data_IF_377038482703
#
_entry.id   IF_377038482703
#
_cell.length_a   1.000
_cell.length_b   1.000
_cell.length_c   1.000
_cell.angle_alpha   90.00
_cell.angle_beta   90.00
_cell.angle_gamma   90.00
#
_symmetry.space_group_name_H-M   'P 1'
#
loop_
_entity.id
_entity.type
_entity.pdbx_description
1 polymer ?
#
# COMPACT_ATOMS: atom_id res chain seq x y z
N UNK A 1 33.18 16.49 -12.15
CA UNK A 1 32.35 15.26 -12.49
C UNK A 1 31.17 15.49 -13.33
N UNK A 2 30.60 15.49 -14.22
CA UNK A 2 29.31 15.51 -14.84
C UNK A 2 28.51 15.01 -14.75
N UNK A 3 27.38 15.27 -13.87
CA UNK A 3 26.28 14.21 -13.79
C UNK A 3 25.10 14.11 -15.16
N UNK A 4 24.38 13.33 -15.37
CA UNK A 4 23.94 13.48 -16.45
C UNK A 4 22.39 13.38 -15.83
N UNK A 5 21.15 13.90 -16.53
CA UNK A 5 20.06 13.88 -16.10
C UNK A 5 19.28 12.68 -16.27
N UNK A 6 18.58 12.20 -14.74
CA UNK A 6 18.21 11.24 -14.16
C UNK A 6 19.50 9.88 -13.41
N UNK A 7 20.26 10.65 -13.16
CA UNK A 7 21.34 9.81 -12.59
C UNK A 7 20.78 9.75 -10.81
N UNK A 8 21.20 8.50 -10.10
CA UNK A 8 20.64 8.91 -9.17
C UNK A 8 21.80 9.03 -8.18
N UNK A 9 21.94 9.43 -7.23
CA UNK A 9 22.78 10.15 -6.21
C UNK A 9 22.74 10.15 -5.04
N UNK A 10 23.82 10.12 -4.10
CA UNK A 10 23.49 10.26 -2.77
C UNK A 10 24.55 11.19 -2.36
N UNK A 11 24.11 12.01 -1.41
CA UNK A 11 24.74 13.29 -0.73
C UNK A 11 25.93 12.26 0.57
N UNK A 12 27.26 12.75 0.52
CA UNK A 12 27.88 12.07 0.96
C UNK A 12 28.15 12.05 2.82
N UNK A 13 27.46 13.21 3.06
CA UNK A 13 27.60 14.04 4.76
C UNK A 13 25.95 14.07 4.96
N UNK A 14 25.29 13.51 4.39
CA UNK A 14 23.37 13.77 4.54
C UNK A 14 23.00 12.96 4.56
N UNK A 15 22.80 11.94 4.65
CA UNK A 15 22.32 9.92 4.71
C UNK A 15 20.59 10.49 4.49
N UNK A 16 20.20 11.44 5.35
CA UNK A 16 18.90 11.40 5.54
C UNK A 16 18.51 11.90 4.76
N UNK A 17 18.66 12.87 3.77
CA UNK A 17 18.22 12.89 2.41
C UNK A 17 17.83 12.29 1.97
N UNK A 18 18.55 10.96 1.98
CA UNK A 18 17.90 9.81 0.92
C UNK A 18 18.55 9.51 -0.42
N UNK A 19 18.38 9.50 -1.37
CA UNK A 19 18.24 9.56 -2.70
C UNK A 19 18.45 10.13 -3.45
N UNK A 20 19.16 10.89 -4.07
CA UNK A 20 18.63 11.76 -5.10
C UNK A 20 18.57 11.94 -6.29
N UNK A 21 18.01 12.37 -7.11
CA UNK A 21 17.95 12.18 -8.84
C UNK A 21 17.64 13.56 -9.10
N UNK A 22 19.24 13.43 -10.29
CA UNK A 22 19.69 14.84 -10.83
C UNK A 22 18.82 15.14 -12.33
N UNK A 23 18.01 16.64 -12.03
CA UNK A 23 16.72 17.05 -12.33
C UNK A 23 17.41 17.37 -13.82
N UNK A 24 18.37 17.81 -14.11
CA UNK A 24 18.89 18.29 -15.67
C UNK A 24 20.34 17.53 -15.63
N UNK A 25 21.01 17.76 -16.69
CA UNK A 25 22.24 17.36 -17.12
C UNK A 25 23.33 18.76 -16.07
N UNK A 26 24.33 18.43 -15.45
CA UNK A 26 25.15 19.27 -14.92
C UNK A 26 25.97 20.21 -15.58
N UNK A 27 24.91 21.59 -15.46
CA UNK A 27 25.74 22.76 -16.73
C UNK A 27 26.86 23.61 -15.50
N UNK A 28 28.03 23.03 -16.03
CA UNK A 28 29.14 23.45 -15.12
C UNK A 28 29.54 22.93 -14.09
N UNK A 29 29.26 23.82 -12.78
CA UNK A 29 29.47 23.65 -11.44
C UNK A 29 28.42 23.20 -10.64
N UNK A 30 27.41 23.78 -11.59
CA UNK A 30 25.87 23.66 -10.80
C UNK A 30 25.19 22.49 -10.81
N UNK A 31 24.28 21.72 -10.14
CA UNK A 31 23.51 20.81 -10.49
C UNK A 31 22.15 21.08 -9.36
N UNK A 32 20.78 20.79 -10.03
CA UNK A 32 20.01 20.31 -9.40
C UNK A 32 19.53 19.08 -9.16
N UNK A 33 19.09 18.69 -7.64
CA UNK A 33 18.45 17.55 -7.31
C UNK A 33 17.36 17.29 -6.28
N UNK A 34 16.70 16.23 -6.71
CA UNK A 34 15.39 15.93 -6.19
C UNK A 34 15.65 14.69 -5.40
N UNK A 35 15.84 15.34 -3.37
CA UNK A 35 16.12 13.89 -2.88
C UNK A 35 14.85 13.94 -2.03
N UNK A 36 14.62 12.18 -2.16
CA UNK A 36 13.01 11.90 -2.10
C UNK A 36 12.53 12.20 -0.78
N UNK A 37 13.53 11.46 0.87
CA UNK A 37 13.29 12.00 1.90
C UNK A 37 13.19 13.12 1.98
N UNK A 38 13.53 14.63 1.64
CA UNK A 38 13.35 15.55 1.87
C UNK A 38 11.91 16.66 1.24
N UNK A 39 11.74 15.17 0.01
CA UNK A 39 10.63 15.79 -0.83
C UNK A 39 10.88 17.45 -1.79
N UNK A 40 12.22 17.52 -1.47
CA UNK A 40 12.43 18.86 -2.19
C UNK A 40 13.83 18.97 -3.04
N UNK A 41 13.53 19.99 -3.82
CA UNK A 41 15.23 20.44 -4.51
C UNK A 41 15.97 20.83 -4.39
N UNK A 42 17.61 20.07 -4.08
CA UNK A 42 18.51 21.36 -3.93
C UNK A 42 19.45 21.67 -4.98
N UNK A 43 19.64 22.63 -4.46
CA UNK A 43 21.01 23.13 -6.13
C UNK A 43 22.32 23.22 -5.40
N UNK A 44 22.95 22.33 -5.96
CA UNK A 44 24.42 21.55 -5.41
C UNK A 44 25.36 22.11 -6.31
N UNK A 45 26.67 22.35 -5.88
CA UNK A 45 27.73 22.80 -6.32
C UNK A 45 28.61 21.62 -6.08
N UNK A 46 28.96 21.33 -7.87
CA UNK A 46 29.70 20.15 -7.71
C UNK A 46 31.37 20.22 -6.90
N UNK A 47 31.76 21.54 -7.17
CA UNK A 47 33.16 21.98 -6.72
C UNK A 47 32.86 21.44 -5.09
N UNK A 48 32.06 21.75 -4.25
CA UNK A 48 31.92 21.89 -2.76
C UNK A 48 31.71 20.28 -2.47
N UNK A 49 30.72 19.58 -2.80
CA UNK A 49 30.13 18.43 -2.64
C UNK A 49 30.33 17.29 -4.22
N UNK A 50 31.00 16.58 -3.13
CA UNK A 50 30.91 15.09 -4.42
C UNK A 50 30.05 14.40 -4.25
N UNK A 51 28.90 14.07 -5.30
CA UNK A 51 28.29 13.39 -4.89
C UNK A 51 28.39 11.52 -4.97
N UNK A 52 27.84 10.99 -4.82
CA UNK A 52 27.79 9.14 -5.00
C UNK A 52 27.19 8.79 -5.85
N UNK A 53 27.48 8.39 -6.72
CA UNK A 53 26.21 7.87 -8.17
C UNK A 53 25.88 6.39 -7.61
N UNK A 54 24.64 5.93 -7.64
CA UNK A 54 24.25 4.94 -7.31
C UNK A 54 24.03 4.17 -8.81
N UNK A 55 24.26 3.09 -8.73
CA UNK A 55 24.01 2.02 -10.19
C UNK A 55 23.40 1.08 -9.65
N UNK A 56 22.11 1.31 -9.18
CA UNK A 56 20.95 0.87 -9.27
C UNK A 56 19.72 0.58 -9.61
N UNK A 57 19.49 -0.18 -10.63
CA UNK A 57 18.59 -0.40 -11.74
C UNK A 57 17.27 -0.24 -11.40
N UNK A 58 17.05 -0.64 -9.90
CA UNK A 58 15.93 -0.72 -9.28
C UNK A 58 15.14 0.93 -8.73
N UNK A 59 16.19 1.85 -8.53
CA UNK A 59 15.96 3.05 -8.44
C UNK A 59 15.60 3.64 -9.57
N UNK A 60 16.14 3.51 -10.38
CA UNK A 60 15.95 4.54 -11.94
C UNK A 60 14.24 3.88 -11.97
N UNK A 61 13.81 2.59 -12.27
CA UNK A 61 12.57 2.84 -12.26
C UNK A 61 11.56 3.87 -11.29
N UNK A 62 11.90 3.67 -10.25
CA UNK A 62 11.17 4.39 -9.10
C UNK A 62 11.25 5.73 -9.45
N UNK A 63 11.88 6.49 -10.12
CA UNK A 63 11.92 8.40 -10.14
C UNK A 63 11.37 8.84 -11.33
N UNK A 64 11.68 7.40 -12.60
CA UNK A 64 11.47 7.89 -13.91
C UNK A 64 9.95 7.92 -14.17
N UNK A 65 9.14 7.12 -13.45
CA UNK A 65 7.45 6.50 -13.36
C UNK A 65 6.97 8.59 -12.83
N UNK A 66 7.74 8.82 -11.69
CA UNK A 66 7.50 10.24 -11.25
C UNK A 66 7.23 11.64 -12.09
N UNK A 67 8.50 11.23 -13.07
CA UNK A 67 8.60 12.73 -13.62
C UNK A 67 8.38 12.81 -14.61
N UNK A 68 8.10 12.03 -16.40
CA UNK A 68 8.19 12.57 -17.28
C UNK A 68 6.75 11.46 -18.23
N UNK A 69 5.76 10.79 -17.21
CA UNK A 69 5.36 10.06 -18.52
C UNK A 69 4.03 9.77 -18.12
N UNK A 70 3.55 9.80 -16.57
CA UNK A 70 2.34 9.31 -16.28
C UNK A 70 1.55 10.41 -14.98
N UNK A 71 1.16 11.84 -15.52
CA UNK A 71 0.64 12.88 -15.11
C UNK A 71 -1.07 12.37 -14.90
N UNK A 72 -1.29 11.67 -15.36
CA UNK A 72 -2.71 10.92 -15.66
C UNK A 72 -3.01 9.46 -15.74
N UNK A 73 -4.14 9.11 -15.22
CA UNK A 73 -4.40 7.82 -15.42
C UNK A 73 -4.24 7.25 -16.36
N UNK A 74 -4.14 7.61 -17.97
CA UNK A 74 -3.87 6.51 -18.76
C UNK A 74 -2.20 6.28 -19.07
N UNK A 75 -1.28 7.47 -18.51
CA UNK A 75 -0.12 6.98 -18.66
C UNK A 75 0.15 6.19 -17.60
N UNK A 76 -0.62 6.22 -16.43
CA UNK A 76 -0.75 4.80 -15.32
C UNK A 76 -0.96 3.56 -16.67
N UNK A 77 -1.84 3.45 -17.06
CA UNK A 77 -2.32 2.18 -18.08
C UNK A 77 -1.43 2.13 -18.92
N UNK A 78 -0.78 3.23 -19.47
CA UNK A 78 0.30 2.79 -20.17
C UNK A 78 1.54 1.81 -20.04
N UNK A 79 1.75 2.25 -18.73
CA UNK A 79 3.43 1.76 -18.39
C UNK A 79 2.87 0.87 -17.44
N UNK A 80 1.53 0.16 -16.84
CA UNK A 80 1.13 -1.16 -16.56
C UNK A 80 1.37 -2.48 -17.48
N UNK A 81 0.87 -1.54 -19.04
CA UNK A 81 0.87 -2.90 -20.51
C UNK A 81 2.22 -2.68 -20.19
N UNK A 82 3.06 -1.86 -20.54
CA UNK A 82 4.49 -1.54 -20.91
C UNK A 82 5.21 -2.97 -20.06
N UNK A 83 4.80 -2.99 -18.54
CA UNK A 83 5.34 -3.63 -17.36
C UNK A 83 4.62 -4.98 -17.63
N UNK A 84 3.19 -5.58 -17.73
CA UNK A 84 2.48 -6.55 -18.46
C UNK A 84 1.73 -6.72 -19.69
N UNK A 85 2.34 -6.57 -20.71
CA UNK A 85 1.64 -6.97 -22.10
C UNK A 85 0.01 -7.79 -22.02
N UNK A 86 0.06 -8.74 -21.20
CA UNK A 86 -1.10 -9.34 -21.29
C UNK A 86 -2.12 -8.98 -20.34
N UNK A 87 -1.85 -7.84 -19.46
CA UNK A 87 -2.72 -7.48 -18.64
C UNK A 87 -3.20 -8.05 -17.31
N UNK A 88 -4.07 -8.14 -17.01
CA UNK A 88 -4.25 -9.08 -15.93
C UNK A 88 -4.01 -10.78 -15.98
N UNK A 89 -4.01 -10.72 -17.11
CA UNK A 89 -3.83 -11.71 -17.45
C UNK A 89 -2.26 -12.52 -17.96
N UNK A 90 -1.28 -11.36 -17.71
CA UNK A 90 -0.41 -11.76 -17.58
C UNK A 90 0.40 -12.76 -16.57
N UNK A 91 1.41 -13.59 -16.95
CA UNK A 91 1.68 -14.75 -16.55
C UNK A 91 3.24 -14.05 -15.34
N UNK A 92 3.04 -13.09 -15.31
CA UNK A 92 4.22 -12.26 -14.76
C UNK A 92 3.09 -11.51 -13.63
N UNK A 93 2.47 -10.99 -14.15
CA UNK A 93 1.24 -10.22 -12.76
C UNK A 93 0.76 -11.72 -12.10
N UNK A 94 0.37 -12.18 -12.43
CA UNK A 94 -0.29 -13.47 -11.99
C UNK A 94 0.54 -14.21 -10.46
N UNK A 95 1.73 -14.54 -11.06
CA UNK A 95 2.57 -14.89 -10.19
C UNK A 95 3.23 -14.19 -9.15
N UNK A 96 3.64 -13.13 -9.51
CA UNK A 96 4.38 -11.77 -8.74
C UNK A 96 3.29 -10.77 -7.83
N UNK A 97 1.76 -10.59 -8.23
CA UNK A 97 0.82 -10.07 -7.64
C UNK A 97 -0.40 -10.32 -7.29
N UNK A 98 -0.83 -11.73 -7.48
CA UNK A 98 -1.97 -11.64 -7.71
C UNK A 98 -2.54 -13.06 -6.75
N UNK A 99 -1.60 -14.52 -7.41
CA UNK A 99 -1.53 -15.66 -6.40
C UNK A 99 -1.39 -15.69 -4.67
N UNK A 100 -0.52 -14.76 -4.37
CA UNK A 100 -0.19 -14.86 -2.78
C UNK A 100 -1.37 -14.49 -1.98
N UNK A 101 -2.29 -13.06 -3.13
CA UNK A 101 -3.52 -12.44 -2.22
C UNK A 101 -4.86 -13.47 -2.39
N UNK A 102 -4.81 -14.13 -3.43
CA UNK A 102 -6.26 -15.21 -3.86
C UNK A 102 -6.10 -16.67 -2.47
N UNK A 103 -4.46 -16.67 -2.32
CA UNK A 103 -4.34 -18.26 -0.98
C UNK A 103 -5.05 -17.49 -0.07
N UNK A 104 -4.04 -16.09 0.09
CA UNK A 104 -4.50 -15.40 1.50
C UNK A 104 -6.25 -14.92 1.75
N UNK A 105 -6.57 -14.84 0.54
CA UNK A 105 -8.05 -14.47 0.43
C UNK A 105 -8.98 -15.70 1.32
N UNK A 106 -8.19 -17.32 0.44
CA UNK A 106 -8.68 -18.32 0.31
C UNK A 106 -8.55 -19.08 1.65
N UNK A 107 -7.97 -18.73 2.61
CA UNK A 107 -6.89 -19.23 3.89
C UNK A 107 -8.23 -18.13 4.91
N UNK A 108 -8.05 -16.87 4.92
CA UNK A 108 -9.29 -16.14 5.54
C UNK A 108 -10.62 -16.68 5.76
N UNK A 109 -11.41 -16.80 4.35
CA UNK A 109 -12.30 -17.74 4.38
C UNK A 109 -12.91 -19.07 5.03
N UNK A 110 -11.48 -19.13 4.79
CA UNK A 110 -11.57 -21.15 5.49
C UNK A 110 -10.95 -20.80 7.26
N UNK A 111 -10.13 -20.30 7.47
CA UNK A 111 -9.73 -19.71 9.23
C UNK A 111 -11.01 -19.08 10.15
N UNK A 112 -11.56 -17.84 9.37
CA UNK A 112 -12.14 -17.20 10.15
C UNK A 112 -13.50 -17.03 9.55
N UNK A 113 -13.72 -17.84 8.57
CA UNK A 113 -15.23 -17.52 8.24
C UNK A 113 -16.34 -17.40 9.63
N UNK A 114 -17.08 -16.70 9.12
CA UNK A 114 -19.03 -16.23 9.79
C UNK A 114 -18.75 -17.43 10.99
N UNK A 115 -18.93 -18.78 10.17
CA UNK A 115 -19.47 -19.71 11.70
C UNK A 115 -18.16 -19.98 12.23
N UNK A 116 -17.05 -20.42 12.14
CA UNK A 116 -15.81 -19.90 12.27
C UNK A 116 -15.79 -19.19 13.75
N UNK A 117 -15.68 -18.20 13.42
CA UNK A 117 -15.77 -16.78 13.79
C UNK A 117 -16.34 -16.78 15.36
N UNK A 118 -17.77 -17.12 14.94
CA UNK A 118 -19.41 -17.42 15.87
C UNK A 118 -19.03 -18.48 16.97
N UNK A 119 -18.69 -19.12 16.68
CA UNK A 119 -18.22 -20.79 17.50
C UNK A 119 -17.02 -20.22 18.06
N UNK A 120 -15.70 -19.72 17.83
CA UNK A 120 -15.36 -19.27 18.89
C UNK A 120 -15.01 -18.16 19.59
N UNK A 121 -16.11 -17.68 19.10
CA UNK A 121 -16.49 -16.06 19.85
C UNK A 121 -17.44 -16.67 21.32
N UNK A 122 -18.62 -17.90 20.72
CA UNK A 122 -19.17 -18.42 22.07
C UNK A 122 -18.39 -19.20 23.43
N UNK A 123 -17.56 -20.51 22.67
CA UNK A 123 -16.56 -20.93 23.53
C UNK A 123 -15.27 -19.73 24.31
N UNK A 124 -15.78 -18.77 23.95
CA UNK A 124 -14.57 -17.60 24.35
C UNK A 124 -13.04 -18.40 23.90
N UNK A 125 -12.97 -19.00 23.06
CA UNK A 125 -11.50 -19.31 22.16
C UNK A 125 -10.95 -18.26 21.25
N UNK A 126 -10.87 -16.69 21.98
CA UNK A 126 -9.94 -15.70 21.77
C UNK A 126 -8.73 -16.01 20.89
N UNK A 127 -7.96 -16.45 21.46
CA UNK A 127 -6.72 -17.09 20.89
C UNK A 127 -6.71 -17.55 19.72
N UNK A 128 -7.83 -18.37 18.85
CA UNK A 128 -8.05 -18.81 17.60
C UNK A 128 -7.68 -17.53 16.99
N UNK A 129 -8.99 -17.09 17.33
CA UNK A 129 -9.13 -15.84 15.68
C UNK A 129 -7.46 -15.10 15.49
N UNK A 130 -7.73 -14.94 17.16
CA UNK A 130 -6.13 -13.79 16.91
C UNK A 130 -4.52 -14.57 16.42
N UNK A 131 -4.56 -15.99 16.83
CA UNK A 131 -3.58 -16.11 15.75
C UNK A 131 -3.80 -16.65 14.67
N UNK A 132 -4.95 -17.18 13.98
CA UNK A 132 -5.87 -16.88 12.54
C UNK A 132 -4.89 -16.25 12.33
N UNK A 133 -5.65 -14.93 12.65
CA UNK A 133 -5.11 -13.60 11.97
C UNK A 133 -3.64 -13.32 11.83
N UNK A 134 -3.24 -13.51 13.16
CA UNK A 134 -1.25 -13.11 12.93
C UNK A 134 -1.10 -13.87 11.90
N UNK A 135 -1.16 -15.23 11.42
CA UNK A 135 -1.14 -16.03 10.63
C UNK A 135 -1.32 -15.58 9.16
N UNK A 136 -2.68 -14.81 9.38
CA UNK A 136 -2.76 -14.19 8.02
C UNK A 136 -1.64 -13.33 7.08
N UNK A 137 -1.64 -12.39 8.35
CA UNK A 137 -1.04 -11.36 8.58
C UNK A 137 0.69 -11.57 7.87
N UNK A 138 1.44 -12.98 8.75
CA UNK A 138 2.68 -13.05 8.92
C UNK A 138 3.33 -13.47 7.41
N UNK A 139 1.69 -14.09 6.37
CA UNK A 139 1.98 -15.38 5.07
C UNK A 139 1.94 -14.23 3.74
N UNK A 140 1.96 -13.11 3.99
CA UNK A 140 2.32 -12.09 3.34
C UNK A 140 3.65 -11.91 2.46
N UNK A 141 3.87 -13.01 1.58
CA UNK A 141 4.86 -12.60 0.82
C UNK A 141 5.43 -11.57 0.04
N UNK A 142 4.11 -10.45 -0.28
CA UNK A 142 4.00 -9.53 -1.14
C UNK A 142 4.65 -7.96 -0.69
N UNK A 143 4.91 -8.11 1.26
CA UNK A 143 5.50 -7.27 2.31
C UNK A 143 4.36 -5.89 1.95
N UNK A 144 3.19 -6.28 1.66
CA UNK A 144 1.66 -5.42 1.83
C UNK A 144 1.83 -4.59 3.09
N UNK A 145 2.15 -5.39 4.42
CA UNK A 145 2.72 -4.78 5.60
C UNK A 145 3.93 -4.59 5.97
N UNK A 146 4.57 -3.59 6.98
CA UNK A 146 5.72 -3.00 7.03
C UNK A 146 6.14 -4.55 8.01
N UNK A 147 7.31 -4.72 8.02
CA UNK A 147 7.88 -5.71 9.09
C UNK A 147 7.61 -5.35 10.46
N UNK A 148 7.78 -3.78 10.70
CA UNK A 148 7.73 -3.13 12.26
C UNK A 148 6.02 -3.14 12.25
N UNK A 149 5.12 -2.92 11.45
CA UNK A 149 3.05 -3.05 11.65
C UNK A 149 3.21 -4.51 11.92
N UNK A 150 3.78 -5.61 11.31
CA UNK A 150 3.46 -6.77 11.65
C UNK A 150 4.29 -7.24 13.16
N UNK A 151 5.44 -6.95 13.21
CA UNK A 151 5.76 -7.39 14.78
C UNK A 151 5.00 -6.64 15.90
N UNK A 152 4.75 -5.43 15.84
CA UNK A 152 3.63 -4.77 16.79
C UNK A 152 2.48 -5.51 16.71
N UNK A 153 1.54 -6.24 15.71
CA UNK A 153 0.63 -5.91 15.44
C UNK A 153 0.70 -7.70 16.34
N UNK A 154 1.82 -8.25 16.04
CA UNK A 154 1.60 -9.94 16.86
C UNK A 154 2.15 -9.61 18.49
N UNK A 155 2.73 -8.84 19.03
CA UNK A 155 3.12 -8.61 19.85
C UNK A 155 2.08 -7.87 20.91
N UNK A 156 1.39 -7.27 20.61
CA UNK A 156 -0.24 -6.60 20.97
C UNK A 156 -0.87 -7.79 21.27
N UNK A 157 -1.16 -8.59 20.47
CA UNK A 157 -2.22 -10.45 21.16
C UNK A 157 -1.24 -11.59 21.47
N UNK A 158 -0.08 -10.76 22.12
CA UNK A 158 0.27 -11.98 23.16
C UNK A 158 -1.05 -11.73 24.79
N UNK A 159 -1.35 -10.69 24.49
CA UNK A 159 -2.32 -10.39 25.59
C UNK A 159 -3.64 -11.10 25.91
N UNK A 160 -4.21 -11.54 26.71
CA UNK A 160 -5.62 -12.51 26.79
C UNK A 160 -6.57 -11.15 26.24
N UNK A 161 -6.75 -9.87 27.03
CA UNK A 161 -7.61 -8.64 26.75
C UNK A 161 -7.26 -8.09 25.43
N UNK A 162 -6.59 -8.04 24.97
CA UNK A 162 -6.11 -7.56 23.73
C UNK A 162 -6.52 -8.91 22.64
N UNK A 163 -6.67 -9.74 23.01
CA UNK A 163 -7.66 -11.35 21.94
C UNK A 163 -8.73 -11.00 21.80
N UNK A 164 -9.52 -10.86 23.16
CA UNK A 164 -10.49 -10.92 23.24
C UNK A 164 -11.22 -9.91 22.32
N UNK A 165 -10.32 -8.21 22.75
CA UNK A 165 -11.09 -6.88 21.90
C UNK A 165 -11.05 -6.79 20.58
N UNK A 166 -9.87 -7.82 20.03
CA UNK A 166 -9.59 -7.91 18.41
C UNK A 166 -10.79 -8.99 17.72
N UNK A 167 -11.04 -9.95 18.78
CA UNK A 167 -11.85 -11.08 18.03
C UNK A 167 -13.06 -10.50 17.92
N UNK A 168 -14.06 -9.68 18.88
CA UNK A 168 -14.69 -8.81 18.89
C UNK A 168 -15.51 -8.19 17.98
N UNK A 169 -14.10 -7.08 17.97
CA UNK A 169 -13.99 -6.46 16.84
C UNK A 169 -14.12 -6.72 15.64
N UNK A 170 -13.32 -7.48 15.26
CA UNK A 170 -12.87 -8.04 13.91
C UNK A 170 -13.89 -8.65 13.19
N UNK A 171 -14.69 -9.31 14.31
CA UNK A 171 -16.26 -10.00 13.81
C UNK A 171 -16.80 -9.14 13.60
N UNK A 172 -17.35 -8.00 13.99
CA UNK A 172 -18.45 -6.62 14.07
C UNK A 172 -17.74 -6.08 12.44
N UNK A 173 -16.77 -6.04 12.57
CA UNK A 173 -15.92 -5.40 11.25
C UNK A 173 -16.50 -6.28 9.78
N UNK A 174 -16.42 -7.22 9.87
CA UNK A 174 -16.50 -8.47 8.74
C UNK A 174 -17.71 -8.90 8.66
N UNK A 175 -18.31 -9.33 9.77
CA UNK A 175 -20.00 -9.81 9.67
C UNK A 175 -21.03 -9.09 10.70
N UNK A 176 -21.05 -7.83 11.20
CA UNK A 176 -21.67 -6.69 11.33
C UNK A 176 -22.76 -6.39 10.38
N UNK A 177 -24.05 -5.38 10.54
CA UNK A 177 -24.67 -5.26 9.40
C UNK A 177 -24.15 -3.97 9.24
N UNK A 178 -24.46 -4.23 7.51
CA UNK A 178 -23.89 -2.97 6.63
C UNK A 178 -24.19 -1.46 6.93
N UNK A 179 -25.52 -1.12 7.55
CA UNK A 179 -25.97 0.05 8.44
C UNK A 179 -24.90 0.78 9.00
N UNK A 180 -24.17 -0.53 9.97
CA UNK A 180 -23.56 -0.59 11.52
C UNK A 180 -21.78 -0.24 10.74
N UNK A 181 -21.39 -0.39 9.76
CA UNK A 181 -20.24 -0.51 8.90
C UNK A 181 -19.58 0.11 9.23
N UNK A 182 -20.01 1.80 9.74
CA UNK A 182 -18.80 2.88 9.98
C UNK A 182 -18.58 2.57 11.12
N UNK A 183 -19.69 2.63 11.92
CA UNK A 183 -19.64 1.79 13.59
C UNK A 183 -18.58 0.97 13.85
N UNK A 184 -18.62 0.03 13.32
CA UNK A 184 -17.83 -1.03 13.38
C UNK A 184 -16.38 -0.78 13.15
N UNK A 185 -16.26 -0.18 11.56
CA UNK A 185 -14.93 0.69 10.97
C UNK A 185 -14.66 1.21 12.54
N UNK A 186 -14.97 2.17 13.11
CA UNK A 186 -14.35 3.12 13.65
C UNK A 186 -14.04 2.09 15.31
N UNK A 187 -14.71 1.64 15.70
CA UNK A 187 -14.66 0.78 17.22
C UNK A 187 -13.48 -0.46 16.74
N UNK A 188 -13.47 -0.77 15.56
CA UNK A 188 -12.35 -1.78 15.20
C UNK A 188 -11.05 -1.00 15.45
N UNK A 189 -11.13 0.33 14.35
CA UNK A 189 -9.79 1.30 14.83
C UNK A 189 -9.41 1.80 15.86
N UNK A 190 -10.37 1.86 17.06
CA UNK A 190 -10.02 1.82 18.57
C UNK A 190 -9.45 0.96 19.23
N UNK A 191 -9.56 -0.34 19.12
CA UNK A 191 -9.29 -1.75 19.59
C UNK A 191 -7.56 -1.54 19.18
N UNK A 192 -7.44 -1.83 17.26
CA UNK A 192 -5.96 -1.17 16.92
C UNK A 192 -5.44 -0.04 17.75
N UNK A 193 -5.96 0.57 18.09
CA UNK A 193 -5.26 2.18 19.03
C UNK A 193 -5.04 1.41 20.21
N UNK A 194 -5.56 1.00 20.93
CA UNK A 194 -5.04 0.19 22.10
C UNK A 194 -4.23 -0.67 21.85
N UNK A 195 -3.96 -1.49 20.79
CA UNK A 195 -2.54 -2.14 20.94
C UNK A 195 -1.86 -1.76 20.10
N UNK A 196 -1.27 -0.21 19.96
CA UNK A 196 -0.84 0.39 19.26
C UNK A 196 -0.31 -0.25 18.11
N UNK A 197 -1.28 -1.00 17.23
CA UNK A 197 -1.29 -1.16 15.86
C UNK A 197 -2.29 -0.23 15.08
N UNK A 198 -2.69 0.62 15.28
CA UNK A 198 -3.43 1.70 14.24
C UNK A 198 -2.74 1.87 13.33
N UNK A 199 -2.58 1.05 11.96
CA UNK A 199 -2.25 1.64 10.54
C UNK A 199 -3.14 1.57 9.94
N UNK A 200 -3.50 2.22 8.71
CA UNK A 200 -3.87 1.79 7.27
C UNK A 200 -4.33 0.25 6.75
N UNK A 201 -2.48 0.17 6.92
CA UNK A 201 -2.26 -1.25 6.56
C UNK A 201 -2.65 -2.12 6.69
N UNK A 202 -3.12 -2.16 8.06
CA UNK A 202 -3.54 -3.15 9.27
C UNK A 202 -5.12 -2.99 9.35
N UNK A 203 -5.56 -1.67 9.25
CA UNK A 203 -6.92 -1.39 9.61
C UNK A 203 -7.87 -2.47 7.96
N UNK A 204 -6.91 -2.38 7.28
CA UNK A 204 -7.77 -2.57 5.78
C UNK A 204 -7.63 -4.02 5.09
N UNK A 205 -6.14 -4.46 5.76
CA UNK A 205 -5.94 -5.68 5.42
C UNK A 205 -6.92 -6.68 5.05
N UNK A 206 -7.59 -7.21 6.67
CA UNK A 206 -9.06 -7.59 6.54
C UNK A 206 -10.39 -7.43 5.84
N UNK A 207 -10.90 -6.51 5.71
CA UNK A 207 -11.79 -5.53 4.47
C UNK A 207 -11.17 -6.39 3.46
N UNK A 208 -10.05 -6.33 2.78
CA UNK A 208 -9.33 -6.60 1.62
C UNK A 208 -9.06 -8.00 1.11
N UNK A 209 -9.09 -8.49 2.17
CA UNK A 209 -9.01 -10.16 1.90
C UNK A 209 -9.74 -10.77 2.24
N UNK A 210 -10.99 -10.42 2.56
CA UNK A 210 -12.41 -10.88 3.12
C UNK A 210 -13.65 -10.75 1.90
N UNK A 211 -13.13 -9.27 1.34
CA UNK A 211 -14.50 -8.58 0.78
C UNK A 211 -13.36 -7.72 -0.70
N UNK A 212 -12.71 -9.03 -1.18
CA UNK A 212 -12.09 -7.62 -2.21
C UNK A 212 -12.73 -7.59 -3.52
N UNK A 213 -13.78 -7.79 -3.44
CA UNK A 213 -14.90 -7.38 -4.69
C UNK A 213 -15.49 -6.04 -4.30
N UNK A 214 -15.05 -5.37 -2.97
CA UNK A 214 -16.12 -3.95 -2.27
C UNK A 214 -14.79 -3.59 -1.65
N UNK A 215 -13.88 -3.93 -0.86
CA UNK A 215 -12.31 -2.83 0.00
C UNK A 215 -11.40 -2.81 -0.85
N UNK A 216 -10.22 -2.44 -0.61
CA UNK A 216 -9.08 -2.39 -1.09
C UNK A 216 -8.06 -1.46 0.18
N UNK A 217 -7.04 -2.64 -0.13
CA UNK A 217 -5.76 -2.38 0.77
C UNK A 217 -4.96 -1.57 0.51
N UNK A 218 -5.04 -0.36 1.69
CA UNK A 218 -4.44 0.93 1.90
C UNK A 218 -2.63 1.14 2.66
N UNK A 219 -2.25 1.31 1.71
CA UNK A 219 -0.62 1.80 1.65
C UNK A 219 -0.45 3.24 1.32
N UNK A 220 -0.13 4.10 2.42
CA UNK A 220 -0.35 5.26 2.63
C UNK A 220 0.25 6.41 1.13
N UNK A 221 1.15 6.33 1.24
CA UNK A 221 2.10 7.00 0.06
C UNK A 221 1.42 6.59 -1.15
N UNK A 222 1.74 5.10 -1.36
CA UNK A 222 0.69 5.09 -2.97
C UNK A 222 -0.60 5.65 -2.97
N UNK A 223 -1.09 5.31 -2.43
CA UNK A 223 -2.77 5.74 -2.20
C UNK A 223 -2.65 7.50 -2.53
N UNK A 224 -2.02 7.97 -1.92
CA UNK A 224 -1.83 9.48 -1.90
C UNK A 224 -1.10 9.92 -3.35
N UNK A 225 -0.23 8.75 -3.75
CA UNK A 225 0.56 9.44 -5.07
C UNK A 225 -0.30 9.14 -5.93
N UNK A 226 -1.45 8.19 -6.01
CA UNK A 226 -2.36 8.02 -7.03
C UNK A 226 -3.41 8.89 -6.93
N UNK A 227 -3.99 9.50 -5.78
CA UNK A 227 -4.61 10.20 -5.90
C UNK A 227 -4.51 11.34 -6.11
N UNK A 228 -3.48 12.21 -5.99
CA UNK A 228 -3.06 13.07 -7.03
C UNK A 228 -3.05 13.46 -8.75
N UNK A 229 -2.84 11.85 -8.92
CA UNK A 229 -2.30 11.98 -10.28
C UNK A 229 -3.64 11.88 -10.76
N UNK A 230 -4.88 11.48 -10.28
CA UNK A 230 -5.99 11.23 -10.77
C UNK A 230 -6.98 12.36 -9.97
N UNK A 231 -5.87 13.54 -9.50
CA UNK A 231 -6.77 14.81 -9.28
C UNK A 231 -7.94 14.71 -8.13
N UNK A 232 -8.00 13.58 -7.22
CA UNK A 232 -8.73 13.62 -6.10
C UNK A 232 -8.34 13.97 -4.98
N UNK A 233 -9.27 14.50 -3.84
CA UNK A 233 -8.60 15.10 -2.47
C UNK A 233 -9.35 13.75 -1.78
N UNK A 234 -8.51 12.69 -1.37
CA UNK A 234 -8.93 11.90 -0.38
C UNK A 234 -9.00 12.21 1.15
N UNK A 235 -8.55 13.74 1.42
CA UNK A 235 -8.85 14.36 2.70
C UNK A 235 -8.03 13.33 3.57
N UNK A 236 -6.72 12.82 3.20
CA UNK A 236 -5.76 11.87 3.62
C UNK A 236 -5.40 12.35 4.99
N UNK A 237 -5.56 11.31 6.13
CA UNK A 237 -4.97 11.97 7.65
C UNK A 237 -4.18 10.61 7.85
N UNK A 238 -3.36 10.51 8.64
CA UNK A 238 -2.47 9.68 9.27
C UNK A 238 -3.01 8.59 10.25
N UNK A 239 -3.74 9.10 10.57
CA UNK A 239 -5.03 8.56 11.94
C UNK A 239 -5.73 7.88 10.80
N UNK A 240 -6.06 6.61 11.22
CA UNK A 240 -7.28 5.71 10.35
C UNK A 240 -8.53 6.39 11.02
N UNK A 241 -9.22 6.66 9.79
CA UNK A 241 -10.66 7.24 10.31
C UNK A 241 -11.88 7.03 8.96
N UNK A 242 -12.71 6.77 9.18
CA UNK A 242 -13.94 6.52 8.49
C UNK A 242 -13.96 7.59 7.09
N UNK A 243 -13.90 8.88 7.19
CA UNK A 243 -13.72 9.97 5.83
C UNK A 243 -13.15 9.32 4.85
N UNK A 244 -12.09 9.69 5.74
CA UNK A 244 -10.20 8.78 4.47
C UNK A 244 -10.66 7.72 3.36
N UNK A 245 -11.19 6.71 4.66
CA UNK A 245 -11.34 5.53 3.99
C UNK A 245 -12.37 5.73 2.82
N UNK A 246 -13.63 6.05 3.62
CA UNK A 246 -15.01 6.07 2.22
C UNK A 246 -14.27 6.93 0.91
N UNK A 247 -13.62 7.87 0.93
CA UNK A 247 -12.85 8.84 0.15
C UNK A 247 -11.84 7.70 -0.93
N UNK A 248 -11.30 6.95 -0.42
CA UNK A 248 -10.41 6.05 -1.00
C UNK A 248 -11.01 5.37 -1.92
N UNK A 249 -12.07 4.34 -1.02
CA UNK A 249 -13.13 3.37 -1.91
C UNK A 249 -13.25 4.43 -3.02
N UNK A 250 -13.91 5.41 -3.14
CA UNK A 250 -14.37 6.49 -4.25
C UNK A 250 -13.20 6.35 -5.17
N UNK A 251 -12.27 6.39 -5.11
CA UNK A 251 -10.81 6.61 -5.87
C UNK A 251 -10.60 5.43 -6.36
N UNK A 252 -10.69 4.34 -5.52
CA UNK A 252 -10.52 2.89 -6.13
C UNK A 252 -11.72 2.62 -7.66
N UNK A 253 -12.72 2.53 -7.10
CA UNK A 253 -14.15 2.62 -8.07
C UNK A 253 -13.55 3.97 -9.35
N UNK A 254 -13.56 4.50 -9.54
CA UNK A 254 -12.93 5.50 -10.54
C UNK A 254 -11.86 4.84 -11.28
N UNK A 255 -10.82 4.83 -10.34
CA UNK A 255 -9.68 3.85 -11.08
C UNK A 255 -9.82 2.45 -11.56
N UNK A 256 -11.21 1.65 -11.15
CA UNK A 256 -11.55 0.92 -11.93
C UNK A 256 -12.14 0.65 -13.03
N UNK A 257 -13.38 2.08 -13.08
CA UNK A 257 -13.86 2.33 -14.06
C UNK A 257 -13.03 2.86 -15.36
N UNK A 258 -11.96 3.72 -15.43
CA UNK A 258 -10.95 4.05 -16.05
C UNK A 258 -10.42 2.82 -17.03
N UNK A 259 -10.04 1.78 -16.12
CA UNK A 259 -9.18 0.62 -16.49
C UNK A 259 -10.30 0.03 -17.39
N UNK A 260 -11.87 -0.86 -16.65
CA UNK A 260 -12.63 -1.30 -17.83
C UNK A 260 -12.62 -0.10 -19.34
N UNK A 261 -12.45 1.30 -19.43
CA UNK A 261 -12.67 1.92 -20.03
C UNK A 261 -11.71 2.16 -21.43
N UNK A 262 -10.31 1.79 -20.29
CA UNK A 262 -9.56 1.54 -21.36
C UNK A 262 -9.28 -0.43 -22.16
N UNK A 263 -10.74 -0.70 -22.16
CA UNK A 263 -10.56 -2.61 -22.22
C UNK A 263 -9.52 -3.18 -21.66
N UNK A 264 -9.26 -3.17 -19.89
CA UNK A 264 -8.35 -3.39 -19.34
C UNK A 264 -9.29 -3.92 -17.96
N UNK A 265 -10.29 -4.69 -17.92
CA UNK A 265 -11.43 -4.78 -16.82
C UNK A 265 -11.17 -5.63 -15.99
N UNK A 266 -10.38 -5.36 -15.14
CA UNK A 266 -9.99 -5.82 -13.16
C UNK A 266 -11.01 -6.64 -12.67
N UNK A 267 -10.61 -8.35 -12.34
CA UNK A 267 -11.80 -9.04 -11.64
C UNK A 267 -11.95 -8.47 -10.29
N UNK A 268 -11.20 -7.62 -9.50
CA UNK A 268 -11.68 -7.34 -8.06
C UNK A 268 -10.58 -6.02 -7.25
N UNK A 269 -10.85 -5.54 -6.32
CA UNK A 269 -9.70 -4.33 -6.06
C UNK A 269 -8.74 -5.23 -5.91
N UNK A 270 -7.86 -6.53 -5.71
CA UNK A 270 -7.21 -6.88 -5.69
C UNK A 270 -5.64 -6.79 -6.89
N UNK A 271 -6.96 -6.73 -8.48
CA UNK A 271 -6.46 -6.41 -9.55
C UNK A 271 -6.01 -4.54 -9.52
N UNK A 272 -7.17 -3.38 -9.03
CA UNK A 272 -7.03 -2.42 -8.58
C UNK A 272 -5.70 -2.00 -8.02
N UNK A 273 -5.64 -2.43 -6.52
CA UNK A 273 -4.51 -2.19 -5.72
C UNK A 273 -3.30 -2.51 -6.30
N UNK A 274 -3.25 -3.78 -7.21
CA UNK A 274 -1.77 -4.12 -7.76
C UNK A 274 -2.00 -3.45 -8.62
N UNK A 275 -2.41 -3.03 -9.53
CA UNK A 275 -2.11 -1.70 -10.46
C UNK A 275 -1.61 -0.22 -9.63
N UNK A 276 -2.26 0.12 -8.65
CA UNK A 276 -1.80 1.02 -8.25
C UNK A 276 -0.17 0.57 -7.22
N UNK A 277 -0.52 -0.21 -7.43
CA UNK A 277 1.05 -0.80 -6.71
C UNK A 277 2.28 -0.91 -7.66
N UNK A 278 1.46 -1.01 -8.94
CA UNK A 278 3.02 -1.82 -10.21
C UNK A 278 3.88 -0.28 -10.21
N UNK A 279 2.86 0.83 -10.26
CA UNK A 279 3.90 2.24 -10.54
C UNK A 279 4.84 2.64 -9.80
N UNK A 280 4.50 1.78 -8.54
CA UNK A 280 5.72 1.75 -7.16
C UNK A 280 6.95 1.18 -7.37
N UNK A 281 6.37 -0.86 -7.70
CA UNK A 281 7.27 -1.50 -7.67
C UNK A 281 8.66 -1.51 -8.95
N UNK A 282 7.54 -1.86 -9.99
CA UNK A 282 8.45 -1.81 -11.66
C UNK A 282 8.77 -0.71 -11.81
#
# INVERSE_FOLDING_TARGET
MHLIKDQLVKHPTQPQWGVGVVIEDSRHDIVEIFFTELNETKRLSLSRVQLEPIEDASFRHRNLIVRNRNKNIKGLIDYFLEVFPAGFDDIKYIENERLDKELITRLAAEWLSQDVMHDALQNKNFEYIAKSAQKLISRDKMHLISTFEVIKFNDALKHQLHQQNFAYGLYDLLYGNESDFQDNFMKFSEVLSEMDAQKWPIMTFFLFVFYPHKHIFVKPSITQDIAKVCDVNIQYKPEVNYLTYKKILMLAESIKTHLINASLPPKDMIDVQSFMWSVEKY
#
